data_IF_627871362867
#
_entry.id   IF_627871362867
#
_cell.length_a   1.000
_cell.length_b   1.000
_cell.length_c   1.000
_cell.angle_alpha   90.00
_cell.angle_beta   90.00
_cell.angle_gamma   90.00
#
_symmetry.space_group_name_H-M   'P 1'
#
loop_
_entity.id
_entity.type
_entity.pdbx_description
1 polymer ?
#
# COMPACT_ATOMS: atom_id res chain seq x y z
N UNK A 1 21.09 7.73 -23.81
CA UNK A 1 22.16 9.08 -25.00
C UNK A 1 21.09 8.83 -25.86
N UNK A 2 21.23 10.51 -26.38
CA UNK A 2 20.00 10.76 -27.72
C UNK A 2 20.47 10.09 -28.75
N UNK A 3 19.45 9.07 -29.70
CA UNK A 3 20.19 8.49 -31.03
C UNK A 3 20.29 9.75 -32.03
N UNK A 4 19.83 11.09 -32.13
CA UNK A 4 20.24 11.93 -33.28
C UNK A 4 21.56 12.79 -32.88
N UNK A 5 22.24 12.57 -31.62
CA UNK A 5 22.90 14.10 -31.32
C UNK A 5 24.12 12.75 -30.38
N UNK A 6 23.95 11.73 -30.03
CA UNK A 6 24.92 10.75 -28.78
C UNK A 6 24.89 11.38 -27.30
N UNK A 7 24.31 12.71 -27.09
CA UNK A 7 24.42 13.40 -25.89
C UNK A 7 23.81 12.60 -24.74
N UNK A 8 24.39 12.05 -23.74
CA UNK A 8 24.04 11.89 -22.26
C UNK A 8 23.53 12.57 -21.50
N UNK A 9 22.42 12.87 -21.53
CA UNK A 9 22.26 13.58 -20.40
C UNK A 9 21.77 13.13 -18.93
N UNK A 10 22.32 13.26 -17.81
CA UNK A 10 22.12 12.56 -16.52
C UNK A 10 20.51 13.57 -15.91
N UNK A 11 20.05 12.87 -15.45
CA UNK A 11 18.45 13.17 -14.96
C UNK A 11 18.75 12.67 -13.53
N UNK A 12 19.24 14.19 -12.88
CA UNK A 12 19.78 14.30 -11.38
C UNK A 12 18.31 14.19 -10.73
N UNK A 13 17.96 12.79 -10.81
CA UNK A 13 16.50 12.52 -9.81
C UNK A 13 16.73 12.59 -8.58
N UNK A 14 16.32 13.29 -7.57
CA UNK A 14 16.86 13.44 -6.64
C UNK A 14 16.24 12.25 -5.74
N UNK A 15 17.01 11.50 -5.49
CA UNK A 15 16.87 9.89 -5.08
C UNK A 15 16.46 9.41 -3.34
N UNK A 16 15.48 10.89 -3.22
CA UNK A 16 15.28 11.15 -1.54
C UNK A 16 13.43 11.32 -1.73
N UNK A 17 12.67 10.17 -2.21
CA UNK A 17 11.29 9.89 -1.33
C UNK A 17 11.74 9.32 -0.12
N UNK A 18 11.65 9.73 0.99
CA UNK A 18 10.91 9.11 1.73
C UNK A 18 10.16 7.91 1.60
N UNK A 19 10.56 6.62 1.77
CA UNK A 19 9.43 5.51 1.58
C UNK A 19 8.37 5.46 2.54
N UNK A 20 7.20 5.78 2.10
CA UNK A 20 5.78 5.63 3.35
C UNK A 20 5.15 7.31 3.12
N UNK A 21 5.49 8.04 2.16
CA UNK A 21 4.82 9.54 1.71
C UNK A 21 3.26 9.50 0.72
N UNK A 22 3.09 8.04 0.33
CA UNK A 22 2.10 7.89 -0.55
C UNK A 22 2.83 8.65 -1.96
N UNK A 23 2.08 8.42 -2.94
CA UNK A 23 1.95 8.82 -4.29
C UNK A 23 2.02 10.33 -4.49
N UNK A 24 3.14 11.14 -4.97
CA UNK A 24 3.09 12.16 -5.27
C UNK A 24 2.11 12.94 -5.73
N UNK A 25 1.48 12.59 -7.24
CA UNK A 25 0.13 12.93 -8.10
C UNK A 25 -1.34 12.30 -7.44
N UNK A 26 -1.24 11.60 -5.99
CA UNK A 26 -2.25 10.89 -5.26
C UNK A 26 -3.47 11.94 -5.30
N UNK A 27 -3.16 13.32 -5.26
CA UNK A 27 -4.39 14.40 -4.99
C UNK A 27 -4.87 14.54 -6.57
N UNK A 28 -4.45 14.10 -7.50
CA UNK A 28 -4.98 14.26 -9.01
C UNK A 28 -5.53 13.29 -9.32
N UNK A 29 -5.64 12.20 -8.60
CA UNK A 29 -6.78 11.11 -8.61
C UNK A 29 -8.22 11.55 -8.47
N UNK A 30 -8.76 11.48 -9.21
CA UNK A 30 -10.43 11.61 -9.62
C UNK A 30 -11.46 10.87 -8.75
N UNK A 31 -10.83 9.56 -9.31
CA UNK A 31 -11.63 8.25 -8.93
C UNK A 31 -10.97 7.18 -8.62
N UNK A 32 -10.92 6.51 -7.88
CA UNK A 32 -10.59 5.04 -7.34
C UNK A 32 -11.53 4.05 -8.46
N UNK A 33 -10.41 3.39 -8.51
CA UNK A 33 -9.92 1.87 -9.95
C UNK A 33 -10.53 0.94 -8.75
N UNK A 34 -11.31 -0.09 -9.53
CA UNK A 34 -11.62 -1.04 -8.80
C UNK A 34 -10.77 -2.12 -8.08
N UNK A 35 -9.55 -1.85 -8.20
CA UNK A 35 -8.07 -2.63 -7.41
C UNK A 35 -8.07 -1.87 -6.59
N UNK A 36 -8.65 -0.26 -6.40
CA UNK A 36 -8.30 0.42 -5.08
C UNK A 36 -9.63 0.19 -4.39
N UNK A 37 -10.37 -0.12 -4.87
CA UNK A 37 -11.65 -0.44 -3.82
C UNK A 37 -11.57 -1.77 -3.30
N UNK A 38 -11.18 -2.75 -4.04
CA UNK A 38 -11.30 -4.08 -3.48
C UNK A 38 -9.90 -3.98 -2.40
N UNK A 39 -8.81 -3.19 -2.53
CA UNK A 39 -7.80 -3.43 -1.60
C UNK A 39 -7.96 -2.88 -0.27
N UNK A 40 -9.51 -1.44 -0.45
CA UNK A 40 -9.81 -1.01 0.96
C UNK A 40 -10.80 -2.18 1.23
N UNK A 41 -11.52 -2.61 0.78
CA UNK A 41 -12.76 -4.00 0.70
C UNK A 41 -12.15 -5.24 1.55
N UNK A 42 -10.86 -5.46 1.16
CA UNK A 42 -9.97 -6.04 2.23
C UNK A 42 -9.45 -5.89 3.54
N UNK A 43 -9.20 -4.64 3.54
CA UNK A 43 -8.71 -3.78 5.12
C UNK A 43 -9.80 -4.07 5.60
N UNK A 44 -11.02 -3.82 5.25
CA UNK A 44 -11.86 -3.57 6.03
C UNK A 44 -12.56 -5.06 6.64
N UNK A 45 -12.51 -5.94 5.43
CA UNK A 45 -13.10 -7.19 6.12
C UNK A 45 -11.94 -7.69 7.18
N UNK A 46 -10.62 -7.78 6.78
CA UNK A 46 -9.72 -8.79 7.65
C UNK A 46 -8.70 -7.92 8.31
N UNK A 47 -9.20 -6.20 8.49
CA UNK A 47 -8.26 -5.74 9.42
C UNK A 47 -6.51 -5.37 8.65
N UNK A 48 -5.90 -4.45 9.62
CA UNK A 48 -4.46 -4.89 9.37
C UNK A 48 -3.73 -5.59 8.45
N UNK A 49 -3.41 -5.28 7.05
CA UNK A 49 -2.60 -6.77 6.43
C UNK A 49 -1.32 -5.94 6.13
N UNK A 50 -0.44 -6.78 5.26
CA UNK A 50 0.91 -6.67 4.76
C UNK A 50 0.46 -7.11 3.72
N UNK A 51 1.63 -6.27 2.70
CA UNK A 51 1.22 -6.14 1.12
C UNK A 51 0.99 -7.73 0.35
N UNK A 52 1.72 -8.91 1.20
CA UNK A 52 1.77 -9.99 0.99
C UNK A 52 0.76 -10.61 1.07
N UNK A 53 0.04 -10.35 2.67
CA UNK A 53 -1.46 -10.72 2.44
C UNK A 53 -2.59 -10.40 1.63
N UNK A 54 -2.41 -9.01 1.51
CA UNK A 54 -3.37 -8.62 -0.01
C UNK A 54 -3.25 -9.22 -1.08
N UNK A 55 -2.12 -9.38 -1.51
CA UNK A 55 -1.93 -10.26 -2.68
C UNK A 55 -1.98 -11.74 -2.71
N UNK A 56 -2.10 -12.38 -1.29
CA UNK A 56 -2.76 -13.33 -1.37
C UNK A 56 -3.99 -13.82 -1.38
N UNK A 57 -5.28 -12.40 -0.71
CA UNK A 57 -6.30 -12.14 -0.71
C UNK A 57 -7.09 -12.64 -1.59
N UNK A 58 -6.59 -10.86 -2.50
CA UNK A 58 -6.84 -10.31 -3.91
C UNK A 58 -7.11 -11.71 -4.92
N UNK A 59 -5.62 -13.08 -4.73
CA UNK A 59 -5.23 -13.99 -5.83
C UNK A 59 -6.60 -14.79 -5.37
N UNK A 60 -6.91 -14.89 -4.17
CA UNK A 60 -8.15 -16.13 -3.64
C UNK A 60 -9.33 -15.78 -4.36
N UNK A 61 -10.02 -14.07 -4.27
CA UNK A 61 -10.86 -13.38 -4.94
C UNK A 61 -10.57 -13.43 -6.83
N UNK A 62 -9.88 -14.23 -7.06
CA UNK A 62 -9.45 -14.47 -8.45
C UNK A 62 -8.71 -13.36 -8.98
N UNK A 63 -8.49 -12.09 -8.89
CA UNK A 63 -7.74 -11.50 -9.43
C UNK A 63 -6.22 -11.26 -8.76
N UNK A 64 -5.50 -12.16 -9.74
CA UNK A 64 -4.06 -12.04 -9.66
C UNK A 64 -3.36 -10.81 -10.13
N UNK A 65 -2.18 -10.02 -9.44
CA UNK A 65 -1.73 -9.21 -9.64
C UNK A 65 -0.25 -9.29 -9.82
N UNK A 66 0.86 -7.63 -10.00
CA UNK A 66 1.82 -7.66 -10.00
C UNK A 66 2.40 -7.19 -8.82
N UNK A 67 3.31 -7.49 -7.98
CA UNK A 67 3.80 -7.00 -6.68
C UNK A 67 3.75 -4.97 -7.21
N UNK A 68 3.94 -5.20 -7.84
CA UNK A 68 4.53 -3.63 -8.87
C UNK A 68 2.92 -2.81 -8.86
N UNK A 69 2.01 -3.43 -9.65
CA UNK A 69 1.03 -2.58 -9.38
C UNK A 69 -0.53 -2.59 -8.21
N UNK A 70 -0.10 -3.97 -7.07
CA UNK A 70 -0.19 -3.60 -5.62
C UNK A 70 0.38 -2.68 -4.77
N UNK A 71 1.51 -2.14 -5.16
CA UNK A 71 2.61 -0.97 -4.53
C UNK A 71 2.37 0.24 -4.85
N UNK A 72 1.87 0.31 -5.94
CA UNK A 72 1.60 1.88 -6.94
C UNK A 72 -0.06 2.20 -6.30
N UNK A 73 -1.03 1.03 -6.20
CA UNK A 73 -2.28 1.72 -5.13
C UNK A 73 -2.11 1.69 -3.96
N UNK A 74 -1.56 0.76 -3.72
CA UNK A 74 -0.94 0.86 -1.45
C UNK A 74 -0.41 2.58 -1.92
N UNK A 75 0.67 3.17 -2.45
CA UNK A 75 1.02 4.21 -2.41
C UNK A 75 -0.69 5.51 -2.67
N UNK A 76 -1.18 5.29 -3.65
CA UNK A 76 -1.88 5.81 -4.40
C UNK A 76 -3.27 5.91 -3.02
N UNK A 77 -3.22 5.10 -2.60
CA UNK A 77 -4.38 5.16 -1.31
C UNK A 77 -3.64 6.00 -0.37
N UNK A 78 -2.56 5.75 0.33
CA UNK A 78 -1.61 6.22 1.22
C UNK A 78 -1.85 7.92 0.91
N UNK A 79 -1.28 8.35 -0.26
CA UNK A 79 -1.09 9.57 -0.78
C UNK A 79 -2.67 10.83 -0.92
N UNK A 80 -3.73 9.89 -1.05
CA UNK A 80 -5.02 9.98 -0.77
C UNK A 80 -5.55 10.32 0.86
N UNK A 81 -4.41 9.49 1.83
CA UNK A 81 -5.21 9.54 3.50
C UNK A 81 -6.01 8.40 3.48
N UNK A 82 -6.49 7.60 2.68
CA UNK A 82 -7.29 6.66 2.97
C UNK A 82 -7.12 5.24 3.75
N UNK A 83 -5.40 5.41 3.75
CA UNK A 83 -4.84 4.19 4.38
C UNK A 83 -3.66 4.76 5.48
N UNK A 84 -3.52 4.22 6.35
CA UNK A 84 -1.97 4.47 6.95
C UNK A 84 -0.90 3.06 6.51
N UNK A 85 0.31 3.51 6.85
CA UNK A 85 1.30 2.71 6.73
C UNK A 85 2.34 2.38 7.80
N UNK A 86 2.28 1.57 8.58
CA UNK A 86 3.39 1.43 9.89
C UNK A 86 4.23 0.36 9.74
N UNK A 87 5.15 0.51 10.56
CA UNK A 87 6.30 -1.30 10.56
C UNK A 87 5.74 -1.46 12.06
N UNK A 88 5.21 -2.86 12.01
CA UNK A 88 5.48 -3.63 13.28
C UNK A 88 6.51 -3.68 13.85
N UNK A 89 6.68 -3.98 15.21
CA UNK A 89 8.05 -4.22 15.80
C UNK A 89 7.42 -4.96 16.70
N UNK A 90 8.48 -6.45 16.62
CA UNK A 90 8.35 -7.37 17.47
C UNK A 90 7.56 -8.83 16.63
N UNK A 91 8.56 -9.96 16.38
CA UNK A 91 7.84 -10.98 16.56
C UNK A 91 8.85 -11.70 18.00
N UNK A 92 8.39 -12.16 18.58
CA UNK A 92 9.16 -13.04 19.32
C UNK A 92 9.28 -14.43 19.13
N UNK A 93 10.51 -14.51 19.30
CA UNK A 93 11.13 -16.16 18.28
C UNK A 93 11.29 -17.17 19.49
N UNK A 94 11.62 -16.73 20.63
CA UNK A 94 11.76 -17.61 21.38
C UNK A 94 11.72 -17.14 23.19
N UNK A 95 10.32 -17.35 23.59
CA UNK A 95 10.47 -17.01 24.92
C UNK A 95 11.62 -17.02 25.95
N UNK A 96 12.31 -18.03 25.72
CA UNK A 96 13.11 -18.56 26.41
C UNK A 96 14.93 -18.01 26.73
N UNK A 97 15.21 -17.77 25.56
CA UNK A 97 16.39 -17.31 25.02
C UNK A 97 15.90 -15.30 24.90
N UNK A 98 14.69 -14.90 24.88
CA UNK A 98 14.39 -13.63 24.32
C UNK A 98 14.80 -13.28 23.26
N UNK A 99 15.10 -13.88 22.04
CA UNK A 99 15.45 -13.76 21.10
C UNK A 99 14.42 -13.00 20.44
N UNK A 100 14.62 -11.74 19.95
CA UNK A 100 13.28 -10.73 18.88
C UNK A 100 14.35 -10.52 17.83
N UNK A 101 13.16 -10.77 16.69
CA UNK A 101 13.21 -10.89 15.61
C UNK A 101 12.39 -9.73 15.10
N UNK A 102 13.26 -8.60 14.50
CA UNK A 102 12.72 -7.10 14.14
C UNK A 102 11.97 -7.69 12.25
N UNK A 103 10.61 -8.20 12.44
CA UNK A 103 10.04 -7.84 11.27
C UNK A 103 9.74 -6.58 10.72
N UNK A 104 10.60 -6.12 10.01
CA UNK A 104 10.56 -5.26 8.89
C UNK A 104 9.60 -4.37 8.19
N UNK A 105 8.44 -5.79 7.73
CA UNK A 105 6.96 -6.03 6.54
C UNK A 105 6.20 -4.31 6.82
N UNK A 106 5.94 -3.68 6.29
CA UNK A 106 4.64 -2.37 6.34
C UNK A 106 3.75 -3.43 6.48
N UNK A 107 2.37 -2.91 7.32
CA UNK A 107 1.44 -3.33 7.66
C UNK A 107 0.67 -1.99 7.09
N UNK A 108 -0.56 -1.73 6.02
CA UNK A 108 -1.27 -1.05 5.67
C UNK A 108 -2.93 -1.38 6.77
N UNK A 109 -3.40 -0.19 6.99
CA UNK A 109 -4.50 -0.50 7.64
C UNK A 109 -5.46 1.00 7.29
N UNK A 110 -6.81 0.91 7.45
CA UNK A 110 -7.80 2.06 6.97
C UNK A 110 -7.16 2.96 7.51
N UNK A 111 -7.73 4.13 7.24
CA UNK A 111 -7.68 5.70 8.36
C UNK A 111 -9.82 5.51 8.16
N UNK A 112 -9.31 6.76 9.37
CA UNK A 112 -11.39 7.34 9.98
C UNK A 112 -11.95 7.33 8.16
N UNK A 113 -11.09 8.43 7.33
CA UNK A 113 -11.23 8.60 5.77
C UNK A 113 -11.26 7.79 5.23
N UNK A 114 -10.46 6.46 5.43
CA UNK A 114 -10.66 5.57 4.37
C UNK A 114 -11.83 4.48 4.86
N UNK A 115 -12.88 4.54 6.31
CA UNK A 115 -13.73 3.88 6.74
C UNK A 115 -15.07 4.24 6.13
N UNK A 116 -14.84 5.95 6.52
CA UNK A 116 -15.80 6.67 5.42
C UNK A 116 -15.93 6.26 4.18
N UNK A 117 -15.06 6.36 3.71
CA UNK A 117 -15.20 6.00 1.79
C UNK A 117 -16.02 4.54 1.80
N UNK A 118 -15.60 3.48 2.64
CA UNK A 118 -16.26 2.25 2.29
C UNK A 118 -17.70 2.49 2.80
N UNK A 119 -17.96 3.05 4.04
CA UNK A 119 -18.89 2.76 4.59
C UNK A 119 -19.98 3.64 3.39
N UNK A 120 -20.17 4.77 3.51
CA UNK A 120 -20.73 5.81 2.37
C UNK A 120 -20.75 6.17 1.23
N UNK A 121 -19.56 5.05 0.34
CA UNK A 121 -19.69 5.22 -1.05
C UNK A 121 -19.60 4.16 -1.59
N UNK A 122 -18.99 2.96 -0.56
CA UNK A 122 -18.86 1.85 -1.14
C UNK A 122 -20.33 0.78 -0.51
N UNK A 123 -20.94 1.41 0.28
CA UNK A 123 -22.32 0.76 0.95
C UNK A 123 -21.83 -0.41 2.44
N UNK A 124 -20.87 -0.56 2.49
CA UNK A 124 -20.06 -1.73 2.96
C UNK A 124 -20.20 -1.47 4.71
N UNK A 125 -20.76 -1.89 5.69
CA UNK A 125 -20.39 -2.14 6.99
C UNK A 125 -18.99 -2.34 6.97
N UNK A 126 -17.94 -1.99 7.77
CA UNK A 126 -16.75 -2.82 8.16
C UNK A 126 -16.99 -3.53 9.95
N UNK A 127 -17.22 -4.71 9.77
CA UNK A 127 -17.65 -5.43 10.86
C UNK A 127 -16.48 -5.47 11.84
#
# INVERSE_FOLDING_TARGET
MCPKCGHIFYVDVSFERRKGTGAHYARQIKKLSPLHEEILQLLAEYGPCTKRRLGGLLAQRGRRISGNSLSGRLSELLGMGLVKCYRTKVREVDPETKKYRFVKKPVWELTEKGTEYIIYKLGLDPL
#
